data_IF_206712790074
#
_entry.id   IF_206712790074
#
_cell.length_a   1.000
_cell.length_b   1.000
_cell.length_c   1.000
_cell.angle_alpha   90.00
_cell.angle_beta   90.00
_cell.angle_gamma   90.00
#
_symmetry.space_group_name_H-M   'P 1'
#
loop_
_entity.id
_entity.type
_entity.pdbx_description
1 polymer ?
#
# COMPACT_ATOMS: atom_id res chain seq x y z
N UNK A 1 -14.60 -9.69 22.80
CA UNK A 1 -13.95 -10.38 22.61
C UNK A 1 -12.77 -9.90 21.71
N UNK A 2 -11.96 -9.25 22.16
CA UNK A 2 -11.12 -8.18 21.53
C UNK A 2 -9.99 -9.31 21.16
N UNK A 3 -9.32 -9.41 20.40
CA UNK A 3 -8.26 -10.10 19.63
C UNK A 3 -7.17 -9.63 19.74
N UNK A 4 -6.15 -9.77 19.88
CA UNK A 4 -5.07 -8.91 20.08
C UNK A 4 -4.13 -9.22 18.78
N UNK A 5 -3.91 -8.02 17.95
CA UNK A 5 -3.27 -8.67 17.37
C UNK A 5 -1.93 -9.00 17.28
N UNK A 6 -1.42 -10.36 17.29
CA UNK A 6 -0.27 -10.99 17.03
C UNK A 6 0.04 -9.97 15.62
N UNK A 7 1.62 -9.24 15.85
CA UNK A 7 2.13 -8.80 14.70
C UNK A 7 3.01 -10.38 14.49
N UNK A 8 2.21 -10.50 13.20
CA UNK A 8 2.55 -11.75 12.07
C UNK A 8 4.30 -10.89 11.49
N UNK A 9 5.18 -11.99 11.74
CA UNK A 9 6.34 -10.98 10.46
C UNK A 9 5.65 -10.86 9.35
N UNK A 10 5.81 -9.58 9.02
CA UNK A 10 4.95 -8.77 7.71
C UNK A 10 6.14 -9.73 7.04
N UNK A 11 6.03 -10.46 5.93
CA UNK A 11 6.69 -11.45 5.09
C UNK A 11 5.66 -11.56 4.12
N UNK A 12 5.98 -10.39 2.61
CA UNK A 12 5.79 -10.33 1.11
C UNK A 12 5.20 -12.03 1.10
N UNK A 13 3.74 -12.16 0.74
CA UNK A 13 3.66 -13.46 0.03
C UNK A 13 4.01 -13.50 -1.52
N UNK A 14 4.28 -14.90 -1.51
CA UNK A 14 4.45 -15.43 -2.53
C UNK A 14 3.87 -16.78 -3.68
N UNK A 15 3.66 -16.92 -4.16
CA UNK A 15 2.63 -17.69 -5.03
C UNK A 15 3.77 -18.62 -5.19
N UNK A 16 2.81 -20.68 -4.88
CA UNK A 16 3.43 -21.49 -5.89
C UNK A 16 4.45 -21.38 -6.79
N UNK A 17 3.67 -20.74 -7.61
CA UNK A 17 4.60 -20.04 -9.52
C UNK A 17 5.51 -19.76 -9.16
N UNK A 18 5.20 -18.68 -8.63
CA UNK A 18 6.44 -17.83 -8.67
C UNK A 18 8.04 -18.69 -7.61
N UNK A 19 7.43 -18.94 -6.89
CA UNK A 19 8.75 -20.10 -5.94
C UNK A 19 9.08 -21.10 -6.92
N UNK A 20 8.54 -21.67 -8.11
CA UNK A 20 8.82 -22.58 -8.77
C UNK A 20 9.82 -21.71 -9.67
N UNK A 21 9.40 -20.84 -10.27
CA UNK A 21 9.80 -20.01 -11.52
C UNK A 21 11.24 -19.51 -10.96
N UNK A 22 11.20 -19.08 -9.59
CA UNK A 22 13.28 -18.73 -9.00
C UNK A 22 13.81 -20.24 -9.09
N UNK A 23 13.47 -21.01 -8.50
CA UNK A 23 14.16 -22.64 -8.97
C UNK A 23 14.01 -22.61 -10.54
N UNK A 24 13.31 -22.70 -11.11
CA UNK A 24 13.47 -22.84 -12.57
C UNK A 24 14.60 -22.12 -13.05
N UNK A 25 14.83 -20.52 -12.57
CA UNK A 25 16.21 -19.82 -12.89
C UNK A 25 17.21 -20.22 -12.80
N UNK A 26 17.23 -20.67 -10.99
CA UNK A 26 18.49 -20.89 -10.53
C UNK A 26 18.76 -22.56 -10.99
N UNK A 27 18.17 -23.47 -11.30
CA UNK A 27 18.96 -24.61 -12.05
C UNK A 27 19.22 -23.82 -13.41
N UNK A 28 18.48 -23.07 -14.36
CA UNK A 28 18.61 -22.52 -15.64
C UNK A 28 20.48 -21.62 -15.23
N UNK A 29 20.52 -20.91 -14.57
CA UNK A 29 22.14 -20.53 -14.22
C UNK A 29 22.97 -21.09 -13.89
N UNK A 30 22.49 -22.21 -12.93
CA UNK A 30 23.37 -22.74 -12.42
C UNK A 30 23.96 -23.19 -11.00
N UNK A 31 23.22 -21.53 -10.32
CA UNK A 31 23.42 -21.47 -9.09
C UNK A 31 22.08 -20.67 -8.42
N UNK A 32 21.85 -20.83 -6.90
CA UNK A 32 20.67 -20.50 -6.33
C UNK A 32 20.45 -18.66 -7.08
N UNK A 33 19.04 -18.96 -6.85
CA UNK A 33 18.41 -17.41 -7.40
C UNK A 33 17.25 -16.66 -6.65
N UNK A 34 17.12 -15.55 -6.48
CA UNK A 34 16.08 -14.79 -5.98
C UNK A 34 15.40 -13.92 -6.93
N UNK A 35 14.22 -13.13 -6.54
CA UNK A 35 13.68 -11.79 -6.93
C UNK A 35 14.40 -10.56 -5.62
N UNK A 36 15.05 -9.60 -6.68
CA UNK A 36 15.32 -8.49 -6.32
C UNK A 36 14.23 -7.43 -6.51
N UNK A 37 13.35 -6.59 -5.14
CA UNK A 37 12.67 -5.96 -5.72
C UNK A 37 12.88 -4.80 -5.32
N UNK A 38 12.23 -3.40 -5.96
CA UNK A 38 12.33 -2.08 -5.97
C UNK A 38 10.98 -1.15 -6.38
N UNK A 39 11.08 -0.20 -5.57
CA UNK A 39 10.04 0.86 -6.20
C UNK A 39 10.58 1.65 -6.67
N UNK A 40 10.19 1.98 -8.08
CA UNK A 40 10.37 3.21 -8.60
C UNK A 40 8.99 4.27 -9.01
N UNK A 41 9.23 5.54 -8.41
CA UNK A 41 8.19 6.58 -8.69
C UNK A 41 8.19 7.18 -9.96
N UNK A 42 7.17 7.17 -10.53
CA UNK A 42 6.80 7.96 -12.20
C UNK A 42 7.06 9.48 -11.88
N UNK A 43 7.06 10.82 -12.75
CA UNK A 43 6.50 12.03 -12.51
C UNK A 43 5.60 12.17 -11.76
N UNK A 44 4.66 11.40 -11.56
CA UNK A 44 2.97 11.62 -10.82
C UNK A 44 3.15 11.22 -9.37
N UNK A 45 4.01 9.98 -9.33
CA UNK A 45 4.59 9.73 -7.91
C UNK A 45 4.13 8.58 -7.62
N UNK A 46 3.71 7.95 -8.85
CA UNK A 46 2.64 6.43 -8.58
C UNK A 46 4.24 5.65 -8.23
N UNK A 47 4.00 5.38 -7.69
CA UNK A 47 5.00 3.73 -7.42
C UNK A 47 4.95 2.76 -8.32
N UNK A 48 5.67 2.42 -8.57
CA UNK A 48 5.85 0.73 -9.92
C UNK A 48 6.82 0.04 -9.22
N UNK A 49 6.09 -1.32 -8.71
CA UNK A 49 7.38 -2.51 -8.04
C UNK A 49 8.18 -2.88 -9.08
N UNK A 50 9.31 -2.83 -9.45
CA UNK A 50 10.56 -3.57 -10.76
C UNK A 50 11.34 -4.87 -9.90
N UNK A 51 10.69 -6.30 -10.48
CA UNK A 51 10.82 -7.82 -10.44
C UNK A 51 11.86 -8.27 -10.84
N UNK A 52 13.41 -8.30 -10.34
CA UNK A 52 14.18 -8.87 -11.89
C UNK A 52 15.09 -10.37 -10.27
N UNK A 53 15.30 -11.03 -10.70
CA UNK A 53 16.35 -11.94 -10.93
C UNK A 53 18.12 -11.27 -10.32
N UNK A 54 17.88 -11.97 -9.21
CA UNK A 54 19.54 -12.00 -8.63
C UNK A 54 20.57 -13.23 -8.00
N UNK A 55 21.38 -12.90 -7.84
CA UNK A 55 22.18 -14.27 -7.31
C UNK A 55 21.95 -13.96 -6.30
N UNK A 56 21.64 -15.53 -5.19
CA UNK A 56 21.27 -15.56 -3.61
C UNK A 56 22.46 -15.28 -2.82
N UNK A 57 22.41 -14.51 -2.02
CA UNK A 57 23.79 -14.38 -0.77
C UNK A 57 23.75 -15.59 -0.16
N UNK A 58 24.73 -16.79 -0.03
CA UNK A 58 24.55 -17.35 0.75
C UNK A 58 24.34 -18.01 2.32
N UNK A 59 24.06 -17.10 2.71
CA UNK A 59 23.54 -16.81 4.59
C UNK A 59 22.15 -16.59 4.57
N UNK A 60 20.93 -16.56 2.95
CA UNK A 60 19.64 -15.98 3.45
C UNK A 60 19.11 -17.38 2.74
N UNK A 61 18.22 -17.49 3.65
CA UNK A 61 17.30 -18.45 3.38
C UNK A 61 15.99 -18.16 2.32
N UNK A 62 15.81 -16.26 2.27
CA UNK A 62 14.66 -15.84 1.67
C UNK A 62 14.71 -16.02 -0.14
N UNK A 63 13.54 -16.08 -0.50
CA UNK A 63 13.02 -15.66 -2.10
C UNK A 63 12.94 -14.64 -2.39
N UNK A 64 13.60 -13.76 -1.74
CA UNK A 64 12.86 -12.54 -1.95
C UNK A 64 14.03 -11.11 -1.20
N UNK A 65 14.36 -10.53 -1.87
CA UNK A 65 15.22 -9.23 -1.35
C UNK A 65 14.60 -7.75 -1.71
N UNK A 66 15.22 -6.90 -0.95
CA UNK A 66 14.70 -5.62 -1.16
C UNK A 66 15.81 -4.32 -1.19
N UNK A 67 15.64 -3.53 -1.84
CA UNK A 67 16.11 -2.35 -2.28
C UNK A 67 17.16 -1.72 -0.60
N UNK A 68 15.75 -1.61 -0.11
CA UNK A 68 16.35 -0.95 1.10
C UNK A 68 14.99 -1.32 2.11
N UNK A 69 15.03 -0.91 3.80
CA UNK A 69 14.37 -1.23 4.71
C UNK A 69 12.89 -0.42 4.11
N UNK A 70 12.91 0.63 3.53
CA UNK A 70 11.75 1.09 3.27
C UNK A 70 10.86 0.31 2.33
N UNK A 71 11.61 0.23 1.36
CA UNK A 71 11.22 -0.81 0.22
C UNK A 71 10.62 -2.35 1.09
N UNK A 72 11.36 -2.50 1.17
CA UNK A 72 10.95 -3.83 2.61
C UNK A 72 9.60 -3.41 3.43
N UNK A 73 9.56 -2.37 4.12
CA UNK A 73 8.47 -2.44 5.11
C UNK A 73 7.08 -1.89 4.02
N UNK A 74 7.41 -1.14 2.81
CA UNK A 74 5.98 -1.00 2.07
C UNK A 74 5.67 -2.65 1.19
N UNK A 75 6.57 -3.08 0.54
CA UNK A 75 6.41 -4.51 0.23
C UNK A 75 5.85 -5.40 0.32
N UNK A 76 6.43 -5.89 1.92
CA UNK A 76 6.59 -6.93 2.73
C UNK A 76 4.80 -7.20 3.21
N UNK A 77 3.75 -5.96 2.61
CA UNK A 77 2.38 -6.23 2.87
C UNK A 77 1.63 -6.97 1.67
N UNK A 78 2.33 -7.18 0.40
CA UNK A 78 2.03 -7.32 -0.50
C UNK A 78 2.14 -8.79 -1.47
N UNK A 79 1.60 -9.16 -2.57
CA UNK A 79 2.00 -10.86 -3.00
C UNK A 79 2.72 -10.30 -4.29
N UNK A 80 3.21 -11.61 -4.67
CA UNK A 80 3.79 -11.76 -5.74
C UNK A 80 3.62 -12.94 -6.46
N UNK A 81 3.21 -12.75 -7.76
CA UNK A 81 2.61 -13.57 -8.39
C UNK A 81 3.35 -13.67 -9.92
N UNK A 82 3.60 -15.18 -10.32
CA UNK A 82 4.23 -15.41 -12.04
C UNK A 82 3.04 -15.08 -12.79
N UNK A 83 2.60 -14.69 -13.48
CA UNK A 83 1.58 -14.55 -14.47
C UNK A 83 1.75 -13.99 -15.94
N UNK A 84 1.52 -14.72 -16.72
CA UNK A 84 2.02 -14.26 -18.11
C UNK A 84 3.00 -13.94 -18.50
N UNK A 85 4.04 -15.16 -17.97
CA UNK A 85 5.81 -14.49 -18.56
C UNK A 85 6.29 -13.99 -17.49
N UNK A 86 5.34 -13.02 -16.55
CA UNK A 86 5.92 -11.61 -15.90
C UNK A 86 5.84 -12.13 -14.51
N UNK A 87 6.42 -11.31 -13.54
CA UNK A 87 6.21 -11.21 -11.82
C UNK A 87 5.39 -9.87 -12.19
N UNK A 88 4.43 -9.85 -11.43
CA UNK A 88 3.44 -8.81 -10.66
C UNK A 88 3.45 -8.90 -8.96
N UNK A 89 3.63 -7.61 -8.66
CA UNK A 89 3.12 -7.01 -7.49
C UNK A 89 1.72 -6.98 -6.75
N UNK A 90 1.12 -7.31 -6.01
CA UNK A 90 -0.49 -6.83 -5.76
C UNK A 90 -0.06 -6.22 -4.51
N UNK A 91 -0.62 -4.80 -4.16
CA UNK A 91 -0.68 -4.72 -2.90
C UNK A 91 -1.94 -4.95 -2.04
N UNK A 92 -1.94 -5.95 -1.31
CA UNK A 92 -2.96 -6.42 -0.62
C UNK A 92 -3.55 -5.29 0.74
N UNK A 93 -3.76 -4.22 0.25
CA UNK A 93 -4.59 -3.16 0.64
C UNK A 93 -5.95 -3.65 1.80
N UNK A 94 -5.63 -3.85 2.94
CA UNK A 94 -6.72 -3.73 3.77
C UNK A 94 -7.22 -2.09 4.14
N UNK A 95 -8.57 -1.92 4.41
CA UNK A 95 -9.20 -0.92 4.88
C UNK A 95 -10.37 -1.16 5.57
N UNK A 96 -10.48 -0.69 6.80
CA UNK A 96 -11.36 -0.95 7.91
C UNK A 96 -12.23 0.47 8.31
N UNK A 97 -13.29 0.71 8.48
CA UNK A 97 -13.88 1.95 8.90
C UNK A 97 -13.96 1.90 10.29
N UNK A 98 -13.66 2.60 10.90
CA UNK A 98 -14.48 2.72 12.55
C UNK A 98 -14.70 3.61 12.79
N UNK A 99 -15.87 3.47 14.20
CA UNK A 99 -16.98 4.39 14.34
C UNK A 99 -16.06 5.34 15.38
N UNK A 100 -16.54 6.57 15.36
CA UNK A 100 -16.09 7.36 15.83
C UNK A 100 -17.26 7.61 17.36
N UNK A 101 -17.19 8.37 18.00
CA UNK A 101 -18.11 9.43 19.21
C UNK A 101 -18.88 10.05 18.63
N UNK A 102 -18.46 10.66 17.48
CA UNK A 102 -18.82 12.14 16.77
C UNK A 102 -19.75 11.67 15.15
N UNK A 103 -20.83 11.80 15.27
CA UNK A 103 -21.33 11.29 13.69
C UNK A 103 -20.82 11.45 12.67
N UNK A 104 -20.24 13.21 12.34
CA UNK A 104 -19.74 13.21 11.52
C UNK A 104 -18.11 12.99 11.44
N UNK A 105 -17.80 12.64 12.21
CA UNK A 105 -16.52 12.56 12.18
C UNK A 105 -16.06 10.45 11.86
N UNK A 106 -15.48 10.04 10.90
CA UNK A 106 -15.57 9.20 10.59
C UNK A 106 -13.98 8.49 10.16
N UNK A 107 -13.51 7.32 10.64
CA UNK A 107 -11.84 6.91 10.65
C UNK A 107 -11.75 5.60 9.65
N UNK A 108 -10.65 6.16 8.98
CA UNK A 108 -10.42 4.93 8.06
C UNK A 108 -9.17 4.27 8.51
N UNK A 109 -8.90 3.01 8.76
CA UNK A 109 -7.62 2.44 9.50
C UNK A 109 -7.19 1.37 8.24
N UNK A 110 -5.83 1.23 7.52
CA UNK A 110 -5.38 0.43 6.74
C UNK A 110 -4.56 -0.16 7.60
N UNK A 111 -3.44 -1.24 6.70
CA UNK A 111 -2.48 -2.00 7.01
C UNK A 111 -1.54 -1.31 6.01
N UNK A 112 -1.47 -0.34 5.23
CA UNK A 112 -0.75 0.44 5.16
C UNK A 112 -0.55 1.96 5.69
N UNK A 113 0.42 3.19 4.99
CA UNK A 113 0.72 4.02 5.98
C UNK A 113 -0.16 5.29 5.11
N UNK A 114 -0.67 5.83 5.60
CA UNK A 114 -1.22 6.96 4.50
C UNK A 114 0.34 8.44 4.63
N UNK A 115 0.84 8.40 5.80
CA UNK A 115 1.44 9.59 5.97
C UNK A 115 2.32 9.23 7.28
N UNK A 116 3.83 9.31 7.47
CA UNK A 116 4.26 9.09 8.97
C UNK A 116 4.11 10.51 9.57
N UNK A 117 4.02 11.52 8.99
CA UNK A 117 3.88 12.70 10.07
C UNK A 117 2.77 13.27 10.01
N UNK A 118 1.78 13.35 11.06
CA UNK A 118 0.11 13.97 11.22
C UNK A 118 0.22 15.18 10.57
N UNK A 119 -0.74 15.07 9.85
CA UNK A 119 -1.40 16.04 8.66
C UNK A 119 -2.77 16.18 8.68
N UNK A 120 -2.85 17.57 9.10
CA UNK A 120 -4.52 18.42 8.94
C UNK A 120 -4.81 18.94 7.92
N UNK A 121 -6.12 18.98 7.06
CA UNK A 121 -5.83 19.88 5.74
C UNK A 121 -8.06 19.99 6.20
N UNK A 122 -8.06 21.26 6.12
CA UNK A 122 -9.22 21.95 5.51
C UNK A 122 -9.64 21.86 3.85
N UNK A 123 -10.55 21.45 3.56
CA UNK A 123 -11.35 21.54 2.36
C UNK A 123 -11.01 22.34 1.36
N UNK A 124 -10.76 23.96 1.76
CA UNK A 124 -9.84 24.73 0.85
C UNK A 124 -8.36 24.53 0.86
N UNK A 125 -8.02 23.74 1.36
CA UNK A 125 -6.30 23.29 1.44
C UNK A 125 -6.19 21.74 0.60
N UNK A 126 -7.16 21.08 0.00
CA UNK A 126 -7.16 19.78 -0.38
C UNK A 126 -6.55 19.67 -1.96
N UNK A 127 -6.33 21.33 -2.18
CA UNK A 127 -5.65 21.43 -3.48
C UNK A 127 -4.19 20.76 -3.43
N UNK A 128 -3.68 20.81 -1.96
CA UNK A 128 -2.16 19.92 -2.39
C UNK A 128 -2.32 18.55 -1.99
N UNK A 129 -3.46 18.18 -2.19
CA UNK A 129 -3.49 16.77 -2.18
C UNK A 129 -2.98 15.79 -3.74
N UNK A 130 -2.95 14.58 -3.41
CA UNK A 130 -2.74 14.11 -4.56
C UNK A 130 -4.14 13.60 -4.97
N UNK A 131 -4.03 13.95 -6.72
CA UNK A 131 -5.47 14.19 -7.19
C UNK A 131 -6.69 13.17 -7.37
N UNK A 132 -5.97 12.19 -6.65
CA UNK A 132 -7.07 11.06 -6.67
C UNK A 132 -7.95 11.44 -5.41
N UNK A 133 -7.02 11.58 -3.95
CA UNK A 133 -8.02 12.04 -3.21
C UNK A 133 -8.59 13.38 -2.78
N UNK A 134 -7.92 14.20 -3.74
CA UNK A 134 -7.88 15.46 -3.81
C UNK A 134 -9.74 15.39 -3.90
N UNK A 135 -9.72 15.18 -5.49
CA UNK A 135 -11.00 14.85 -6.56
C UNK A 135 -12.08 13.97 -5.43
N UNK A 136 -11.92 12.83 -4.64
CA UNK A 136 -12.86 12.31 -4.07
C UNK A 136 -13.12 13.13 -3.22
N UNK A 137 -12.24 13.46 -2.24
CA UNK A 137 -12.76 14.38 -1.10
C UNK A 137 -13.81 15.62 -1.20
N UNK A 138 -13.80 16.52 -2.54
CA UNK A 138 -14.06 17.99 -2.79
C UNK A 138 -15.33 17.02 -3.30
N UNK A 139 -15.55 15.95 -4.12
CA UNK A 139 -17.13 16.00 -4.69
C UNK A 139 -17.63 14.78 -3.82
N UNK A 140 -17.51 14.43 -2.73
CA UNK A 140 -17.83 13.30 -1.60
C UNK A 140 -18.11 14.37 -0.34
N UNK A 141 -17.64 16.13 -0.21
CA UNK A 141 -18.67 16.87 0.14
C UNK A 141 -17.13 16.44 1.66
N UNK A 142 -15.91 16.14 2.03
CA UNK A 142 -15.35 16.13 2.80
C UNK A 142 -14.99 17.49 3.47
N UNK A 143 -15.26 17.64 4.56
CA UNK A 143 -15.10 19.15 5.46
C UNK A 143 -13.56 19.22 5.79
N UNK A 144 -12.86 18.66 6.83
CA UNK A 144 -11.45 18.21 6.90
C UNK A 144 -11.25 16.92 6.69
N UNK A 145 -9.60 16.37 6.84
CA UNK A 145 -8.98 15.83 6.46
C UNK A 145 -7.63 15.26 7.29
N UNK A 146 -7.44 14.60 8.08
CA UNK A 146 -6.50 14.10 9.06
C UNK A 146 -5.54 12.64 8.96
N UNK A 147 -4.33 12.83 8.26
CA UNK A 147 -3.57 11.50 8.40
C UNK A 147 -2.58 11.35 9.05
N UNK A 148 -2.66 10.35 10.20
CA UNK A 148 -1.25 9.71 11.01
C UNK A 148 -1.14 8.27 10.88
N UNK A 149 0.06 7.93 10.11
CA UNK A 149 0.24 6.61 10.30
C UNK A 149 -0.49 6.03 9.46
N UNK A 150 -1.08 4.98 9.68
CA UNK A 150 -2.11 3.91 8.93
C UNK A 150 -3.39 4.42 8.92
N UNK A 151 -3.45 5.99 9.37
CA UNK A 151 -5.25 6.48 9.90
C UNK A 151 -4.93 7.62 9.10
N UNK A 152 -6.57 7.89 9.02
CA UNK A 152 -6.90 8.40 7.77
C UNK A 152 -8.81 9.00 8.35
N UNK A 153 -8.49 10.14 8.97
CA UNK A 153 -9.87 10.45 9.05
C UNK A 153 -10.15 11.83 8.71
N UNK A 154 -11.46 11.19 8.20
CA UNK A 154 -12.67 12.40 7.52
C UNK A 154 -13.65 12.90 8.42
N UNK A 155 -13.85 14.18 8.32
CA UNK A 155 -15.11 14.96 8.53
C UNK A 155 -15.91 15.41 7.61
N UNK A 156 -17.42 14.24 7.85
CA UNK A 156 -18.17 14.53 6.72
C UNK A 156 -19.76 14.02 7.06
N UNK A 157 -20.22 15.44 7.08
CA UNK A 157 -21.48 15.76 8.33
C UNK A 157 -22.75 14.72 7.61
N UNK A 158 -22.58 14.54 6.39
CA UNK A 158 -23.41 13.40 5.90
C UNK A 158 -22.79 12.40 5.03
N UNK A 159 -22.39 10.78 6.10
CA UNK A 159 -22.26 9.90 5.56
C UNK A 159 -23.41 8.96 5.00
N UNK A 160 -23.41 8.80 3.50
CA UNK A 160 -24.64 8.03 3.64
C UNK A 160 -23.71 6.39 3.39
N UNK A 161 -24.18 5.59 2.89
CA UNK A 161 -23.61 4.03 2.21
C UNK A 161 -23.14 4.16 1.12
N UNK A 162 -23.58 4.67 -0.02
CA UNK A 162 -22.59 4.92 -1.32
C UNK A 162 -21.81 6.15 -1.07
N UNK A 163 -21.60 6.91 -0.34
CA UNK A 163 -20.29 8.19 -0.51
C UNK A 163 -19.37 6.90 0.61
N UNK A 164 -19.69 6.30 1.67
CA UNK A 164 -18.65 5.63 1.88
C UNK A 164 -17.75 4.96 0.98
N UNK A 165 -19.16 3.66 0.50
CA UNK A 165 -18.28 2.78 -0.91
C UNK A 165 -17.50 4.08 -2.03
N UNK A 166 -18.10 4.60 -2.25
CA UNK A 166 -17.13 5.29 -3.28
C UNK A 166 -15.45 5.81 -2.64
N UNK A 167 -15.69 6.39 -1.48
CA UNK A 167 -14.52 6.94 -1.26
C UNK A 167 -13.79 5.63 -0.56
N UNK A 168 -14.40 4.48 0.10
CA UNK A 168 -12.97 3.48 -0.08
C UNK A 168 -12.65 3.05 -1.58
N UNK A 169 -13.41 2.62 -2.22
CA UNK A 169 -12.34 2.10 -3.47
C UNK A 169 -11.53 3.31 -4.01
N UNK A 170 -11.75 5.15 -3.82
CA UNK A 170 -11.06 6.01 -4.40
C UNK A 170 -9.60 5.68 -3.13
N UNK A 171 -9.71 5.72 -1.93
CA UNK A 171 -8.53 5.26 -1.07
C UNK A 171 -7.74 3.92 -1.40
N UNK A 172 -8.65 2.91 -1.55
CA UNK A 172 -7.87 1.87 -2.28
C UNK A 172 -6.65 2.14 -2.88
N UNK A 173 -7.67 2.51 -4.53
CA UNK A 173 -6.97 2.99 -5.53
C UNK A 173 -5.61 3.83 -4.96
N UNK A 174 -5.88 4.78 -4.38
CA UNK A 174 -4.63 5.41 -3.65
C UNK A 174 -2.97 4.62 -3.07
N UNK A 175 -3.77 3.90 -2.00
CA UNK A 175 -3.13 2.88 -1.16
C UNK A 175 -2.29 2.31 -2.46
N UNK A 176 -2.91 1.86 -3.25
CA UNK A 176 -2.24 0.37 -4.16
C UNK A 176 -1.90 0.86 -5.15
N UNK A 177 -1.44 2.47 -5.51
CA UNK A 177 -0.64 3.62 -6.19
C UNK A 177 0.80 3.41 -5.60
N UNK A 178 1.15 2.91 -4.42
CA UNK A 178 2.05 3.15 -3.66
C UNK A 178 3.16 4.41 -3.62
N UNK A 179 1.98 5.52 -3.54
CA UNK A 179 2.89 7.14 -3.60
C UNK A 179 3.37 6.97 -1.97
N UNK A 180 4.26 7.90 -1.91
CA UNK A 180 5.27 7.82 -0.84
C UNK A 180 4.13 8.92 0.32
N UNK A 181 3.20 9.45 -0.25
CA UNK A 181 2.99 10.56 0.44
C UNK A 181 1.28 11.57 0.13
N UNK A 182 0.64 11.92 0.95
CA UNK A 182 -1.17 12.21 0.26
C UNK A 182 -0.79 13.51 -0.67
N UNK A 183 0.24 14.44 -0.32
CA UNK A 183 1.14 15.63 -0.67
C UNK A 183 0.85 15.13 -2.09
N UNK A 184 0.64 15.86 -3.12
CA UNK A 184 1.45 16.40 -4.38
C UNK A 184 2.69 16.94 -4.21
N UNK A 185 3.43 16.46 -4.63
CA UNK A 185 4.92 17.11 -4.15
C UNK A 185 5.22 18.24 -5.26
#
# INVERSE_FOLDING_TARGET
>A
MWYPFKKSKKNITISEESKKRIEEESNRVGKPQILFLKVYRDQTGIGNVMVTFTDKAELKHEFVSFENQTCETLLSLGELRFEFGKFYFYPNVDLEWKKSPRSEIHQLVSNYIFSEKPLYLESENFSKLRPILRNCFQKEGVVSAYFQKNLCQLEIPNLTKEKEERISEEILTYLSSLYESPWEG
#
